data_IF_199504765754
#
_entry.id   IF_199504765754
#
_cell.length_a   1.000
_cell.length_b   1.000
_cell.length_c   1.000
_cell.angle_alpha   90.00
_cell.angle_beta   90.00
_cell.angle_gamma   90.00
#
_symmetry.space_group_name_H-M   'P 1'
#
loop_
_entity.id
_entity.type
_entity.pdbx_description
1 polymer ?
#
# COMPACT_ATOMS: atom_id res chain seq x y z
N UNK A 1 86.19 -7.41 28.74
CA UNK A 1 84.34 -8.29 28.61
C UNK A 1 84.04 -7.42 29.00
N UNK A 2 83.15 -6.64 27.43
CA UNK A 2 82.02 -5.81 27.77
C UNK A 2 80.36 -7.34 27.65
N UNK A 3 79.55 -7.00 28.72
CA UNK A 3 78.06 -7.49 29.01
C UNK A 3 77.19 -7.29 27.96
N UNK A 4 76.47 -8.57 27.59
CA UNK A 4 75.37 -8.42 27.01
C UNK A 4 74.43 -7.93 28.06
N UNK A 5 73.73 -6.85 26.97
CA UNK A 5 72.51 -6.41 27.56
C UNK A 5 71.42 -6.67 25.85
N UNK A 6 70.40 -7.03 26.04
CA UNK A 6 68.85 -6.52 25.59
C UNK A 6 69.61 -5.72 24.24
N UNK A 7 69.27 -6.40 23.57
CA UNK A 7 68.47 -6.26 21.84
C UNK A 7 66.75 -6.55 22.05
N UNK A 8 66.30 -5.80 22.66
CA UNK A 8 64.89 -5.99 22.23
C UNK A 8 64.69 -5.29 21.02
N UNK A 9 65.03 -6.16 20.18
CA UNK A 9 64.40 -5.33 18.77
C UNK A 9 62.56 -5.41 18.58
N UNK A 10 62.13 -4.71 19.25
CA UNK A 10 60.76 -4.93 19.44
C UNK A 10 60.17 -3.25 18.26
N UNK A 11 60.62 -3.52 17.89
CA UNK A 11 60.33 -1.87 16.26
C UNK A 11 59.85 -2.89 15.02
N UNK A 12 58.50 -3.45 15.57
CA UNK A 12 57.38 -3.88 14.99
C UNK A 12 57.73 -3.19 13.35
N UNK A 13 57.38 -4.05 12.66
CA UNK A 13 57.99 -3.99 11.10
C UNK A 13 57.15 -3.12 10.24
N UNK A 14 57.32 -2.40 9.89
CA UNK A 14 56.44 -1.61 8.72
C UNK A 14 55.29 -2.87 7.75
N UNK A 15 55.41 -3.60 7.64
CA UNK A 15 54.63 -4.83 7.04
C UNK A 15 53.68 -4.99 8.06
N UNK A 16 53.93 -5.46 9.46
CA UNK A 16 53.67 -5.99 10.64
C UNK A 16 52.12 -4.54 10.97
N UNK A 17 53.00 -3.35 11.20
CA UNK A 17 51.90 -2.68 10.97
C UNK A 17 50.88 -2.52 10.50
N UNK A 18 51.14 -2.17 8.59
CA UNK A 18 50.12 -2.63 7.44
C UNK A 18 49.31 -3.99 7.79
N UNK A 19 49.68 -4.99 8.33
CA UNK A 19 48.94 -5.85 8.60
C UNK A 19 47.78 -6.17 9.34
N UNK A 20 48.51 -4.88 10.67
CA UNK A 20 47.33 -5.18 12.11
C UNK A 20 45.81 -3.88 10.85
N UNK A 21 46.39 -2.84 10.37
CA UNK A 21 45.64 -2.12 10.23
C UNK A 21 44.90 -2.69 8.68
N UNK A 22 45.05 -3.60 7.91
CA UNK A 22 44.28 -4.42 7.04
C UNK A 22 43.48 -5.24 7.60
N UNK A 23 43.88 -5.76 8.86
CA UNK A 23 42.61 -6.70 9.72
C UNK A 23 41.62 -5.79 10.13
N UNK A 24 42.02 -4.61 11.03
CA UNK A 24 41.63 -3.78 11.37
C UNK A 24 40.08 -2.94 10.19
N UNK A 25 40.33 -2.58 9.02
CA UNK A 25 39.68 -2.51 8.01
C UNK A 25 38.80 -3.48 7.82
N UNK A 26 39.29 -4.50 7.83
CA UNK A 26 37.77 -6.14 6.80
C UNK A 26 36.97 -6.38 8.43
N UNK A 27 37.85 -5.95 9.62
CA UNK A 27 36.81 -6.44 10.80
C UNK A 27 35.87 -5.10 10.91
N UNK A 28 36.01 -4.24 10.36
CA UNK A 28 35.15 -2.74 10.49
C UNK A 28 33.82 -3.10 9.48
N UNK A 29 34.02 -3.77 7.99
CA UNK A 29 33.40 -3.33 6.45
C UNK A 29 32.38 -4.89 6.97
N UNK A 30 33.22 -6.24 7.84
CA UNK A 30 32.30 -7.32 8.37
C UNK A 30 31.28 -6.86 9.47
N UNK A 31 31.94 -5.70 10.57
CA UNK A 31 30.81 -5.48 11.47
C UNK A 31 29.60 -4.46 10.95
N UNK A 32 29.83 -3.37 9.61
CA UNK A 32 29.02 -2.56 9.00
C UNK A 32 27.87 -3.55 8.02
N UNK A 33 28.92 -4.24 7.52
CA UNK A 33 27.50 -5.30 7.05
C UNK A 33 27.09 -6.55 7.90
N UNK A 34 27.36 -6.65 9.07
CA UNK A 34 26.33 -7.27 9.72
C UNK A 34 25.32 -6.19 10.52
N UNK A 35 25.63 -5.29 10.49
CA UNK A 35 25.00 -3.74 11.21
C UNK A 35 23.60 -3.69 10.21
N UNK A 36 23.83 -3.25 8.63
CA UNK A 36 23.35 -3.27 7.49
C UNK A 36 22.30 -4.48 7.58
N UNK A 37 22.86 -5.65 7.56
CA UNK A 37 21.51 -7.21 7.18
C UNK A 37 20.83 -6.75 8.21
N UNK A 38 20.53 -6.46 9.80
CA UNK A 38 19.29 -6.22 10.24
C UNK A 38 18.34 -5.00 9.80
N UNK A 39 19.33 -3.99 9.41
CA UNK A 39 18.69 -3.02 8.67
C UNK A 39 18.15 -2.78 7.57
N UNK A 40 17.97 -4.06 6.63
CA UNK A 40 17.19 -4.58 5.52
C UNK A 40 16.10 -5.18 5.74
N UNK A 41 15.94 -5.57 7.33
CA UNK A 41 14.75 -6.26 7.90
C UNK A 41 13.11 -5.63 8.13
N UNK A 42 13.48 -4.09 8.31
CA UNK A 42 12.26 -3.40 8.62
C UNK A 42 11.64 -2.89 7.16
N UNK A 43 11.33 -3.50 6.29
CA UNK A 43 10.85 -2.78 5.16
C UNK A 43 9.64 -3.75 4.58
N UNK A 44 9.19 -4.62 5.60
CA UNK A 44 7.91 -4.88 4.66
C UNK A 44 6.92 -5.25 5.93
N UNK A 45 6.05 -4.08 5.94
CA UNK A 45 5.06 -4.09 7.06
C UNK A 45 4.26 -5.35 5.96
N UNK A 46 3.77 -6.62 7.29
CA UNK A 46 3.09 -7.78 6.59
C UNK A 46 1.69 -7.67 6.38
N UNK A 47 1.38 -6.16 6.11
CA UNK A 47 -0.20 -6.09 5.46
C UNK A 47 0.17 -5.97 3.84
N UNK A 48 1.55 -6.17 3.38
CA UNK A 48 1.41 -6.00 1.36
C UNK A 48 1.49 -7.02 1.12
N UNK A 49 2.29 -8.17 1.87
CA UNK A 49 2.33 -9.57 1.45
C UNK A 49 1.45 -10.20 0.85
N UNK A 50 0.39 -10.21 1.51
CA UNK A 50 -0.94 -11.30 1.62
C UNK A 50 -1.99 -10.43 0.21
N UNK A 51 -1.77 -9.59 -0.13
CA UNK A 51 -2.09 -9.05 -1.77
C UNK A 51 -1.30 -9.42 -2.58
N UNK A 52 -0.24 -9.40 -2.63
CA UNK A 52 0.40 -9.99 -3.87
C UNK A 52 0.26 -11.36 -3.76
N UNK A 53 0.50 -12.10 -2.95
CA UNK A 53 -0.01 -13.71 -2.89
C UNK A 53 -1.01 -14.20 -3.25
N UNK A 54 -2.07 -13.43 -3.60
CA UNK A 54 -3.12 -13.56 -4.34
C UNK A 54 -3.39 -13.84 -5.91
N UNK A 55 -2.35 -13.20 -6.66
CA UNK A 55 -2.54 -13.10 -7.76
C UNK A 55 -1.73 -15.09 -7.86
N UNK A 56 -1.32 -15.51 -7.49
CA UNK A 56 0.14 -16.33 -8.03
C UNK A 56 -0.69 -18.02 -8.00
N UNK A 57 -1.91 -17.61 -7.18
CA UNK A 57 -2.53 -18.97 -7.23
C UNK A 57 -3.92 -19.35 -8.42
N UNK A 58 -3.64 -19.87 -8.78
CA UNK A 58 -4.63 -20.27 -9.83
C UNK A 58 -5.92 -20.82 -9.77
N UNK A 59 -6.26 -21.35 -8.44
CA UNK A 59 -7.74 -21.29 -8.10
C UNK A 59 -8.89 -20.55 -8.32
N UNK A 60 -8.35 -19.51 -8.47
CA UNK A 60 -9.50 -18.42 -8.93
C UNK A 60 -10.34 -18.80 -10.31
N UNK A 61 -9.49 -19.21 -11.16
CA UNK A 61 -10.51 -19.40 -12.55
C UNK A 61 -10.88 -20.74 -12.72
N UNK A 62 -10.94 -21.97 -11.61
CA UNK A 62 -11.77 -22.77 -11.36
C UNK A 62 -13.25 -22.92 -10.76
N UNK A 63 -13.34 -21.39 -9.95
CA UNK A 63 -14.97 -21.12 -9.88
C UNK A 63 -15.54 -20.52 -10.97
N UNK A 64 -14.85 -20.21 -12.22
CA UNK A 64 -15.55 -19.32 -13.03
C UNK A 64 -16.12 -19.87 -14.41
N UNK A 65 -15.84 -21.19 -14.52
CA UNK A 65 -15.98 -22.36 -15.93
C UNK A 65 -17.45 -22.68 -15.49
N UNK A 66 -18.16 -22.99 -15.03
CA UNK A 66 -19.70 -23.61 -14.86
C UNK A 66 -20.56 -22.52 -14.89
N UNK A 67 -20.12 -21.32 -15.01
CA UNK A 67 -21.33 -20.05 -15.04
C UNK A 67 -21.46 -19.44 -16.50
N UNK A 68 -21.49 -20.13 -17.48
CA UNK A 68 -21.48 -19.47 -18.55
C UNK A 68 -21.96 -19.80 -20.25
N UNK A 69 -23.28 -20.37 -19.98
CA UNK A 69 -24.31 -20.79 -20.72
C UNK A 69 -25.89 -20.32 -20.66
N UNK A 70 -25.93 -19.44 -19.60
CA UNK A 70 -27.58 -18.74 -19.36
C UNK A 70 -27.27 -17.73 -19.15
N UNK A 71 -26.47 -16.54 -19.70
CA UNK A 71 -26.33 -15.17 -20.10
C UNK A 71 -28.07 -14.83 -21.06
N UNK A 72 -29.45 -15.10 -20.36
CA UNK A 72 -29.74 -14.10 -20.95
C UNK A 72 -29.44 -12.75 -21.16
N UNK A 73 -29.70 -11.95 -22.86
CA UNK A 73 -29.18 -11.04 -23.60
C UNK A 73 -30.02 -9.76 -22.62
N UNK A 74 -29.11 -9.24 -21.67
CA UNK A 74 -29.96 -7.86 -21.12
C UNK A 74 -29.93 -6.45 -22.12
N UNK A 75 -30.44 -5.64 -22.15
CA UNK A 75 -30.35 -4.52 -22.91
C UNK A 75 -29.33 -4.20 -21.64
N UNK A 76 -28.51 -3.33 -22.16
CA UNK A 76 -27.44 -2.71 -21.67
C UNK A 76 -27.95 -1.22 -21.90
N UNK A 77 -28.90 -0.78 -20.96
CA UNK A 77 -29.14 0.58 -20.65
C UNK A 77 -28.51 1.11 -20.40
N UNK A 78 -28.22 2.61 -20.57
CA UNK A 78 -27.44 3.30 -20.54
C UNK A 78 -26.11 3.60 -19.11
N UNK A 79 -26.66 2.93 -18.18
CA UNK A 79 -26.32 2.91 -16.68
C UNK A 79 -24.55 2.33 -16.92
N UNK A 80 -24.53 1.53 -18.16
CA UNK A 80 -22.97 0.82 -18.04
C UNK A 80 -21.69 2.05 -18.75
N UNK A 81 -22.36 2.87 -19.48
CA UNK A 81 -21.66 3.76 -20.06
C UNK A 81 -21.03 4.96 -19.10
N UNK A 82 -21.81 4.91 -18.06
CA UNK A 82 -21.32 6.47 -17.08
C UNK A 82 -21.31 5.65 -15.60
N UNK A 83 -19.88 5.27 -15.13
CA UNK A 83 -19.68 4.67 -13.50
C UNK A 83 -20.31 5.75 -12.81
N UNK A 84 -21.46 5.44 -11.89
CA UNK A 84 -22.13 6.34 -10.69
C UNK A 84 -21.04 7.54 -10.11
N UNK A 85 -21.19 8.51 -10.31
CA UNK A 85 -21.01 10.17 -9.88
C UNK A 85 -20.69 9.94 -8.37
N UNK A 86 -19.90 9.74 -7.52
CA UNK A 86 -19.41 9.75 -6.22
C UNK A 86 -20.26 10.54 -5.39
N UNK A 87 -20.26 11.81 -5.72
CA UNK A 87 -21.23 13.25 -5.89
C UNK A 87 -22.88 12.47 -5.41
N UNK A 88 -23.18 11.92 -6.28
CA UNK A 88 -24.50 11.05 -6.28
C UNK A 88 -24.52 10.05 -5.09
N UNK A 89 -23.56 9.17 -5.00
CA UNK A 89 -23.49 8.27 -4.17
C UNK A 89 -23.82 8.33 -2.73
N UNK A 90 -23.13 9.75 -2.76
CA UNK A 90 -23.60 10.46 -1.29
C UNK A 90 -24.09 10.90 -1.04
N UNK A 91 -25.25 11.18 -2.40
CA UNK A 91 -26.24 12.43 -2.53
C UNK A 91 -26.26 13.77 -1.91
N UNK A 92 -24.83 14.36 -1.76
CA UNK A 92 -24.16 15.60 -2.25
C UNK A 92 -23.75 16.19 -3.11
N UNK A 93 -23.87 17.36 -3.45
CA UNK A 93 -23.21 18.34 -4.61
C UNK A 93 -22.13 18.59 -4.52
N UNK A 94 -21.69 18.87 -5.74
CA UNK A 94 -20.29 18.48 -6.19
C UNK A 94 -19.46 20.19 -5.49
N UNK A 95 -19.94 21.02 -4.89
CA UNK A 95 -19.46 21.84 -4.23
C UNK A 95 -19.40 21.62 -2.78
N UNK A 96 -19.95 20.65 -2.36
CA UNK A 96 -19.98 20.22 -1.01
C UNK A 96 -18.71 20.38 -0.54
N UNK A 97 -18.78 21.03 0.97
CA UNK A 97 -17.72 20.99 2.25
C UNK A 97 -17.24 19.54 2.47
N UNK A 98 -15.53 19.57 2.87
CA UNK A 98 -15.15 18.28 3.03
C UNK A 98 -16.27 17.61 4.59
N UNK A 99 -16.51 18.67 5.72
CA UNK A 99 -17.72 18.69 6.33
C UNK A 99 -19.08 18.22 6.08
N UNK A 100 -19.80 18.47 5.14
CA UNK A 100 -20.74 18.75 4.43
C UNK A 100 -20.59 16.90 3.75
N UNK A 101 -19.86 16.27 3.19
CA UNK A 101 -19.15 14.93 2.70
C UNK A 101 -19.22 14.10 4.32
N UNK A 102 -18.33 14.07 4.87
CA UNK A 102 -18.20 13.35 6.16
C UNK A 102 -19.27 13.72 7.28
N UNK A 103 -20.35 14.53 7.07
CA UNK A 103 -21.68 14.46 7.77
C UNK A 103 -22.43 13.55 7.18
N UNK A 104 -22.41 13.73 5.69
CA UNK A 104 -23.35 12.74 5.16
C UNK A 104 -23.14 11.20 4.56
N UNK A 105 -21.64 11.23 4.37
CA UNK A 105 -21.07 9.63 4.75
C UNK A 105 -22.05 9.22 6.10
N UNK A 106 -21.76 9.79 7.26
CA UNK A 106 -22.20 9.25 8.81
C UNK A 106 -23.73 9.07 8.67
N UNK A 107 -24.38 9.40 8.25
CA UNK A 107 -25.74 9.49 7.93
C UNK A 107 -25.78 8.14 7.55
N UNK A 108 -25.55 8.02 6.38
CA UNK A 108 -25.73 6.97 5.17
C UNK A 108 -24.86 5.59 5.98
N UNK A 109 -23.78 5.59 6.64
CA UNK A 109 -23.29 4.75 6.71
C UNK A 109 -24.51 4.16 8.35
N UNK A 110 -24.68 4.89 8.85
CA UNK A 110 -26.02 4.27 10.23
C UNK A 110 -26.75 3.88 9.19
N UNK A 111 -27.60 4.22 8.45
CA UNK A 111 -28.58 3.74 7.62
C UNK A 111 -28.98 2.70 6.89
N UNK A 112 -27.64 2.40 6.43
CA UNK A 112 -26.79 1.07 5.88
C UNK A 112 -26.07 0.04 6.90
N UNK A 113 -26.19 0.33 8.19
CA UNK A 113 -25.31 -0.52 8.73
C UNK A 113 -26.14 -2.23 8.53
N UNK A 114 -24.94 -3.46 8.86
CA UNK A 114 -25.84 -4.46 8.45
C UNK A 114 -27.05 -4.59 9.78
N UNK A 115 -26.57 -4.44 11.42
CA UNK A 115 -27.76 -4.27 12.10
C UNK A 115 -29.01 -3.89 11.89
N UNK A 116 -29.18 -2.86 11.13
CA UNK A 116 -30.15 -2.10 10.66
C UNK A 116 -30.90 -2.64 9.39
N UNK A 117 -30.27 -2.78 8.44
CA UNK A 117 -30.75 -3.01 7.10
C UNK A 117 -30.38 -4.72 6.52
N UNK A 118 -29.97 -5.80 7.29
CA UNK A 118 -29.55 -6.65 7.10
C UNK A 118 -28.82 -6.97 6.61
N UNK A 119 -28.54 -8.09 5.38
CA UNK A 119 -27.38 -8.89 5.01
C UNK A 119 -27.57 -8.15 3.09
N UNK A 120 -28.24 -7.75 2.62
CA UNK A 120 -28.29 -6.94 1.15
C UNK A 120 -27.44 -5.96 0.97
N UNK A 121 -27.79 -4.90 2.22
CA UNK A 121 -26.72 -3.81 2.55
C UNK A 121 -25.20 -3.69 2.26
N UNK A 122 -24.28 -4.29 2.07
CA UNK A 122 -23.38 -4.42 2.14
C UNK A 122 -22.46 -4.10 0.45
N UNK A 123 -23.35 -4.21 -0.35
CA UNK A 123 -23.31 -3.43 -1.81
C UNK A 123 -23.24 -2.14 -1.82
N UNK A 124 -23.84 -1.52 -1.31
CA UNK A 124 -24.34 -0.11 -1.15
C UNK A 124 -23.37 0.88 -0.03
N UNK A 125 -23.46 0.05 1.34
CA UNK A 125 -21.70 0.41 1.87
C UNK A 125 -21.08 0.43 1.35
N UNK A 126 -20.30 -0.68 0.33
CA UNK A 126 -18.79 -0.74 -0.28
C UNK A 126 -19.17 0.62 -1.24
N UNK A 127 -19.80 1.17 -1.37
CA UNK A 127 -19.98 2.15 -3.07
C UNK A 127 -20.18 3.49 -1.77
N UNK A 128 -20.75 3.77 -0.87
CA UNK A 128 -20.26 4.62 0.06
C UNK A 128 -19.14 5.18 0.73
N UNK A 129 -18.50 4.16 0.87
CA UNK A 129 -17.41 3.80 1.50
C UNK A 129 -16.23 4.47 0.46
N UNK A 130 -16.52 3.44 -0.56
CA UNK A 130 -15.54 3.60 -1.87
C UNK A 130 -15.55 5.59 -2.19
N UNK A 131 -16.65 5.66 -2.48
CA UNK A 131 -17.13 7.51 -2.54
C UNK A 131 -16.48 8.83 -1.24
N UNK A 132 -16.87 7.71 -0.09
CA UNK A 132 -16.04 8.91 0.83
C UNK A 132 -14.65 8.94 1.14
N UNK A 133 -14.05 7.83 0.47
CA UNK A 133 -12.13 7.60 0.26
C UNK A 133 -11.46 8.75 -1.01
N UNK A 134 -12.42 8.40 -1.83
CA UNK A 134 -12.36 9.56 -2.81
C UNK A 134 -12.34 11.32 -2.58
N UNK A 135 -13.53 11.24 -1.74
CA UNK A 135 -14.27 12.76 -1.78
C UNK A 135 -13.63 13.31 -0.39
N UNK A 136 -13.27 12.47 0.33
CA UNK A 136 -12.51 12.88 1.90
C UNK A 136 -11.32 13.52 1.63
N UNK A 137 -10.16 12.93 1.06
CA UNK A 137 -9.06 13.71 0.41
C UNK A 137 -8.83 14.29 -0.55
N UNK A 138 -8.39 15.76 -0.33
CA UNK A 138 -8.34 16.95 -1.25
C UNK A 138 -7.35 16.65 -2.62
N UNK A 139 -6.75 15.64 -2.45
CA UNK A 139 -5.64 15.68 -3.62
C UNK A 139 -6.50 14.44 -4.58
N UNK A 140 -7.30 13.59 -4.03
CA UNK A 140 -7.85 12.69 -4.69
C UNK A 140 -9.13 13.36 -5.10
N UNK A 141 -9.91 13.83 -4.73
CA UNK A 141 -10.78 14.85 -5.09
C UNK A 141 -10.58 15.49 -6.04
N UNK A 142 -9.47 16.13 -6.22
CA UNK A 142 -9.18 17.25 -7.52
C UNK A 142 -8.82 16.72 -8.47
N UNK A 143 -8.43 15.21 -8.34
CA UNK A 143 -8.02 14.19 -9.47
C UNK A 143 -9.59 13.44 -9.91
N UNK A 144 -10.21 13.36 -9.18
CA UNK A 144 -11.61 12.54 -9.76
C UNK A 144 -12.53 13.95 -10.26
N UNK A 145 -12.69 15.16 -9.87
CA UNK A 145 -13.16 16.29 -10.62
C UNK A 145 -12.61 16.50 -11.63
N UNK A 146 -11.13 16.56 -12.11
CA UNK A 146 -10.44 16.76 -13.23
C UNK A 146 -10.43 15.52 -14.19
N UNK A 147 -10.99 14.25 -13.81
CA UNK A 147 -11.58 12.95 -15.09
C UNK A 147 -13.05 13.37 -15.12
N UNK A 148 -13.87 13.43 -14.66
CA UNK A 148 -15.36 13.71 -14.68
C UNK A 148 -15.54 15.07 -15.02
N UNK A 149 -14.64 16.36 -14.96
CA UNK A 149 -14.46 17.39 -15.83
C UNK A 149 -13.96 17.01 -17.54
N UNK A 150 -13.01 16.30 -17.43
CA UNK A 150 -12.43 15.92 -18.83
C UNK A 150 -13.72 15.11 -19.43
N UNK A 151 -14.80 14.29 -18.87
CA UNK A 151 -16.04 13.34 -19.54
C UNK A 151 -17.42 14.38 -19.66
N UNK A 152 -16.97 15.50 -19.40
CA UNK A 152 -18.32 16.80 -19.10
C UNK A 152 -19.50 16.02 -18.54
N UNK A 153 -19.78 15.50 -17.64
CA UNK A 153 -20.21 15.11 -16.41
C UNK A 153 -20.63 16.10 -15.37
N UNK A 154 -20.00 17.15 -15.72
CA UNK A 154 -20.04 18.58 -15.10
C UNK A 154 -19.72 19.60 -15.50
#
# INVERSE_FOLDING_TARGET
MPSAWAQNDDVISPQEVMMVFVIFIVAVIVLFLYLARDSIRRIRTDYDQSYFESKNNRDYEKYHSDWQDDYEEYNLDRRVQNPPNYYEILGVPHDATPEDIKSRYRQLAKSLHPDVSGKDSDTDMARINEAYEVLSDKDRRNKYDSDINARGEI
#
